data_IF_200517295846
#
_entry.id   IF_200517295846
#
_cell.length_a   1.000
_cell.length_b   1.000
_cell.length_c   1.000
_cell.angle_alpha   90.00
_cell.angle_beta   90.00
_cell.angle_gamma   90.00
#
_symmetry.space_group_name_H-M   'P 1'
#
loop_
_entity.id
_entity.type
_entity.pdbx_description
1 polymer ?
#
# COMPACT_ATOMS: atom_id res chain seq x y z
N UNK A 1 71.26 5.82 -11.98
CA UNK A 1 71.38 3.43 -12.72
C UNK A 1 69.64 3.32 -12.88
N UNK A 2 69.47 3.79 -14.26
CA UNK A 2 69.68 3.19 -15.14
C UNK A 2 68.24 2.42 -15.74
N UNK A 3 66.61 2.94 -16.20
CA UNK A 3 66.25 2.91 -17.60
C UNK A 3 66.03 1.77 -17.91
N UNK A 4 64.72 1.03 -18.56
CA UNK A 4 63.90 1.23 -19.29
C UNK A 4 62.49 0.82 -19.59
N UNK A 5 61.90 1.39 -20.19
CA UNK A 5 60.26 1.00 -20.65
C UNK A 5 60.60 0.69 -22.38
N UNK A 6 60.25 0.13 -22.77
CA UNK A 6 58.98 -0.06 -23.99
C UNK A 6 57.69 -0.19 -23.96
N UNK A 7 56.52 0.69 -24.72
CA UNK A 7 56.22 1.22 -25.92
C UNK A 7 56.05 0.18 -26.38
N UNK A 8 54.82 0.19 -27.22
CA UNK A 8 54.14 -0.75 -28.06
C UNK A 8 53.08 0.82 -28.71
N UNK A 9 53.24 0.48 -30.39
CA UNK A 9 53.31 1.53 -31.06
C UNK A 9 52.49 0.89 -31.97
N UNK A 10 51.15 0.68 -33.10
CA UNK A 10 51.03 0.73 -34.29
C UNK A 10 49.86 2.07 -34.66
N UNK A 11 50.99 2.39 -35.53
CA UNK A 11 50.76 3.36 -36.56
C UNK A 11 49.47 3.02 -37.41
N UNK A 12 48.46 3.45 -37.94
CA UNK A 12 48.19 4.30 -38.94
C UNK A 12 48.56 4.42 -40.47
N UNK A 13 47.12 3.66 -41.18
CA UNK A 13 47.64 4.38 -42.70
C UNK A 13 46.43 4.75 -43.55
N UNK A 14 46.39 5.58 -44.65
CA UNK A 14 46.06 6.45 -45.53
C UNK A 14 44.80 5.84 -45.93
N UNK A 15 43.84 6.94 -46.38
CA UNK A 15 43.56 8.14 -47.57
C UNK A 15 43.87 7.62 -48.95
N UNK A 16 42.54 7.85 -49.81
CA UNK A 16 42.02 8.68 -50.69
C UNK A 16 41.22 8.58 -51.45
N UNK A 17 40.51 10.03 -51.85
CA UNK A 17 39.48 9.92 -53.13
C UNK A 17 39.54 9.96 -54.16
N UNK A 18 38.14 9.49 -54.69
CA UNK A 18 38.12 9.68 -56.42
C UNK A 18 36.18 9.86 -56.09
N UNK A 19 36.04 10.98 -56.99
CA UNK A 19 35.29 11.47 -57.99
C UNK A 19 34.30 10.88 -58.87
N UNK A 20 32.80 10.64 -58.90
CA UNK A 20 32.21 10.47 -60.24
C UNK A 20 30.49 11.01 -59.59
N UNK A 21 29.83 12.02 -60.41
CA UNK A 21 28.97 12.52 -60.81
C UNK A 21 27.83 11.92 -60.78
N UNK A 22 26.52 12.65 -60.31
CA UNK A 22 25.16 13.12 -60.60
C UNK A 22 24.30 12.14 -61.26
N UNK A 23 22.86 11.94 -60.57
CA UNK A 23 21.87 12.06 -61.46
C UNK A 23 20.65 12.95 -60.58
N UNK A 24 20.39 13.97 -61.27
CA UNK A 24 19.31 14.37 -60.23
C UNK A 24 17.46 14.41 -61.52
N UNK A 25 16.74 14.63 -60.50
CA UNK A 25 15.39 14.18 -60.69
C UNK A 25 14.49 14.23 -59.46
N UNK A 26 13.37 15.08 -59.64
CA UNK A 26 12.59 15.56 -58.56
C UNK A 26 11.81 14.69 -57.82
N UNK A 27 11.70 14.34 -56.48
CA UNK A 27 10.16 13.71 -55.97
C UNK A 27 9.76 14.31 -55.04
N UNK A 28 9.10 15.73 -55.14
CA UNK A 28 8.13 16.33 -54.39
C UNK A 28 8.06 16.10 -53.14
N UNK A 29 8.23 16.72 -51.90
CA UNK A 29 8.33 16.78 -50.45
C UNK A 29 6.06 16.75 -49.97
N UNK A 30 5.54 16.15 -49.27
CA UNK A 30 4.02 16.46 -49.13
C UNK A 30 4.49 17.94 -48.39
N UNK A 31 3.29 18.33 -48.63
CA UNK A 31 2.81 19.74 -48.10
C UNK A 31 2.29 20.00 -46.91
N UNK A 32 3.11 19.33 -45.83
CA UNK A 32 2.97 19.66 -44.27
C UNK A 32 3.70 20.25 -43.72
N UNK A 33 4.54 20.81 -44.46
CA UNK A 33 5.64 21.16 -43.64
C UNK A 33 6.05 23.39 -43.95
N UNK A 34 4.42 23.49 -44.22
CA UNK A 34 4.52 25.28 -44.35
C UNK A 34 3.74 25.89 -43.24
N UNK A 35 4.06 26.26 -42.53
CA UNK A 35 3.24 27.07 -41.23
C UNK A 35 2.79 28.36 -41.99
N UNK A 36 1.40 28.50 -41.49
CA UNK A 36 0.19 29.35 -41.61
C UNK A 36 -0.33 29.79 -43.06
N UNK A 37 -1.51 28.28 -42.80
CA UNK A 37 -2.82 28.91 -44.20
C UNK A 37 -4.04 27.97 -43.41
N UNK A 38 -5.12 29.25 -42.87
CA UNK A 38 -6.29 28.65 -42.38
C UNK A 38 -7.15 28.57 -44.06
N UNK A 39 -7.76 27.57 -43.72
CA UNK A 39 -8.88 27.07 -45.53
C UNK A 39 -10.34 27.68 -44.66
N UNK A 40 -10.89 28.45 -45.94
CA UNK A 40 -12.60 28.59 -45.30
C UNK A 40 -13.92 27.23 -44.91
N UNK A 41 -14.78 27.47 -44.25
CA UNK A 41 -15.97 26.68 -44.59
C UNK A 41 -16.15 26.08 -45.94
N UNK A 42 -16.64 24.99 -46.23
CA UNK A 42 -17.21 24.47 -47.30
C UNK A 42 -18.83 23.54 -46.62
N UNK A 43 -19.68 23.97 -45.98
CA UNK A 43 -20.81 23.68 -46.48
C UNK A 43 -21.31 22.74 -47.60
N UNK A 44 -21.10 21.44 -47.63
CA UNK A 44 -22.16 20.63 -48.20
C UNK A 44 -22.90 19.70 -48.08
N UNK A 45 -24.09 19.48 -47.59
CA UNK A 45 -24.95 18.30 -46.79
C UNK A 45 -25.24 17.73 -47.94
N UNK A 46 -25.20 15.94 -47.04
CA UNK A 46 -26.44 14.96 -47.36
C UNK A 46 -26.25 14.08 -47.07
N UNK A 47 -26.61 13.53 -46.28
CA UNK A 47 -26.13 11.78 -45.53
C UNK A 47 -26.59 11.70 -44.30
N UNK A 48 -27.48 12.44 -43.50
CA UNK A 48 -27.72 11.92 -41.65
C UNK A 48 -28.83 10.60 -41.89
N UNK A 49 -28.53 9.16 -41.97
CA UNK A 49 -29.71 8.51 -42.01
C UNK A 49 -29.59 8.37 -40.40
N UNK A 50 -30.95 8.98 -39.71
CA UNK A 50 -31.40 8.69 -38.33
C UNK A 50 -30.65 6.78 -37.63
N UNK A 51 -29.82 6.59 -37.61
CA UNK A 51 -29.83 5.81 -36.32
C UNK A 51 -30.38 5.91 -35.27
N UNK A 52 -31.85 5.85 -35.32
CA UNK A 52 -33.02 5.86 -34.24
C UNK A 52 -32.40 5.06 -33.42
N UNK A 53 -31.58 6.03 -32.31
CA UNK A 53 -31.17 5.86 -30.62
C UNK A 53 -32.21 5.12 -29.79
N UNK A 54 -32.49 3.76 -30.47
CA UNK A 54 -33.46 2.80 -29.73
C UNK A 54 -33.12 2.99 -28.26
N UNK A 55 -32.87 3.77 -27.79
CA UNK A 55 -33.57 4.10 -26.12
C UNK A 55 -34.06 2.77 -25.69
N UNK A 56 -33.41 1.80 -25.40
CA UNK A 56 -34.04 0.85 -24.20
C UNK A 56 -33.63 1.13 -22.84
N UNK A 57 -35.21 1.11 -22.25
CA UNK A 57 -35.84 1.63 -21.06
C UNK A 57 -35.40 1.02 -19.83
N UNK A 58 -33.99 -0.42 -20.28
CA UNK A 58 -33.57 -0.65 -18.59
C UNK A 58 -32.29 -1.01 -18.26
N UNK A 59 -31.53 -0.22 -18.90
CA UNK A 59 -30.14 0.04 -18.38
C UNK A 59 -29.61 1.39 -18.13
N UNK A 60 -29.99 1.88 -16.81
CA UNK A 60 -28.82 2.66 -16.61
C UNK A 60 -27.87 2.40 -16.65
N UNK A 61 -26.67 2.78 -17.61
CA UNK A 61 -25.17 2.24 -17.31
C UNK A 61 -24.65 3.93 -17.00
N UNK A 62 -23.89 3.33 -15.52
CA UNK A 62 -23.20 4.41 -14.79
C UNK A 62 -22.12 4.13 -15.09
N UNK A 63 -20.85 4.79 -15.33
CA UNK A 63 -19.56 4.36 -15.07
C UNK A 63 -19.09 5.42 -14.05
N UNK A 64 -18.19 4.35 -12.83
CA UNK A 64 -17.67 4.67 -11.80
C UNK A 64 -16.22 5.04 -12.17
N UNK A 65 -15.94 6.48 -11.75
CA UNK A 65 -14.68 7.25 -12.41
C UNK A 65 -13.84 6.53 -11.52
N UNK A 66 -12.53 6.74 -11.80
CA UNK A 66 -11.69 6.95 -10.70
C UNK A 66 -11.38 7.68 -9.56
N UNK A 67 -10.43 7.32 -8.59
CA UNK A 67 -10.88 7.87 -7.10
C UNK A 67 -10.26 9.26 -7.24
N UNK A 68 -9.21 9.74 -7.97
CA UNK A 68 -9.13 11.38 -8.30
C UNK A 68 -10.22 12.11 -8.60
N UNK A 69 -11.54 11.39 -9.61
CA UNK A 69 -11.96 12.31 -10.63
C UNK A 69 -13.75 11.99 -9.83
N UNK A 70 -13.16 11.92 -8.71
CA UNK A 70 -14.65 11.32 -7.48
C UNK A 70 -15.41 12.77 -6.88
N UNK A 71 -16.51 12.98 -7.21
CA UNK A 71 -16.95 14.47 -6.27
C UNK A 71 -16.81 14.21 -4.81
N UNK A 72 -16.24 15.15 -4.21
CA UNK A 72 -15.90 15.51 -2.73
C UNK A 72 -17.58 15.04 -2.17
N UNK A 73 -18.75 15.92 -2.14
CA UNK A 73 -20.03 15.71 -1.75
C UNK A 73 -20.13 13.97 -1.72
N UNK A 74 -20.74 13.84 -0.58
CA UNK A 74 -21.05 12.08 -0.34
C UNK A 74 -22.68 12.02 -1.59
N UNK A 75 -23.31 12.94 -1.07
CA UNK A 75 -24.95 12.94 -1.89
C UNK A 75 -24.78 13.43 -3.22
N UNK A 76 -23.47 14.23 -4.32
CA UNK A 76 -23.44 14.73 -5.19
C UNK A 76 -22.87 13.64 -6.47
N UNK A 77 -23.87 14.08 -6.94
CA UNK A 77 -23.34 13.31 -8.14
C UNK A 77 -24.79 12.13 -9.13
N UNK A 78 -24.62 11.27 -10.15
CA UNK A 78 -25.74 10.71 -10.21
C UNK A 78 -25.85 9.33 -8.95
N UNK A 79 -27.02 8.69 -9.03
CA UNK A 79 -27.09 7.75 -8.26
C UNK A 79 -27.52 6.28 -9.00
N UNK A 80 -26.56 5.47 -8.93
CA UNK A 80 -26.98 4.32 -9.17
C UNK A 80 -27.98 3.49 -8.90
N UNK A 81 -28.66 2.88 -8.75
CA UNK A 81 -29.92 1.73 -8.43
C UNK A 81 -29.15 0.06 -8.70
N UNK A 82 -28.76 -0.02 -7.58
CA UNK A 82 -27.61 -1.08 -7.09
C UNK A 82 -29.41 -2.11 -7.14
N UNK A 83 -28.86 -3.22 -8.10
CA UNK A 83 -29.64 -4.15 -7.62
C UNK A 83 -28.48 -5.21 -6.53
N UNK A 84 -27.37 -5.73 -7.06
CA UNK A 84 -27.14 -6.54 -6.39
C UNK A 84 -25.16 -6.41 -6.32
N UNK A 85 -24.76 -6.09 -4.96
CA UNK A 85 -23.44 -6.07 -5.06
C UNK A 85 -22.73 -7.67 -4.63
N UNK A 86 -21.62 -7.53 -5.70
CA UNK A 86 -20.62 -8.16 -5.84
C UNK A 86 -19.22 -8.29 -5.24
N UNK A 87 -18.97 -9.11 -4.74
CA UNK A 87 -17.74 -9.61 -3.66
C UNK A 87 -16.71 -10.00 -4.37
N UNK A 88 -15.57 -9.22 -4.77
CA UNK A 88 -14.62 -9.51 -5.16
C UNK A 88 -13.18 -10.03 -4.30
N UNK A 89 -12.36 -11.14 -4.15
CA UNK A 89 -11.29 -11.38 -3.56
C UNK A 89 -12.16 -11.25 -1.47
N UNK A 90 -13.62 -11.80 -1.54
CA UNK A 90 -13.98 -11.92 -0.43
C UNK A 90 -13.85 -13.46 -0.24
N UNK A 91 -13.18 -13.83 0.76
CA UNK A 91 -12.67 -15.20 1.64
C UNK A 91 -13.32 -15.35 2.66
N UNK A 92 -13.77 -16.53 3.44
CA UNK A 92 -13.47 -16.67 4.76
C UNK A 92 -12.95 -17.16 5.08
N UNK A 93 -12.14 -16.51 6.41
CA UNK A 93 -11.70 -15.88 7.37
C UNK A 93 -11.77 -16.86 9.00
N UNK A 94 -12.31 -18.01 8.98
CA UNK A 94 -12.88 -18.27 9.83
C UNK A 94 -11.93 -18.49 11.56
N UNK A 95 -10.23 -18.00 11.23
CA UNK A 95 -9.58 -17.22 12.42
C UNK A 95 -10.17 -16.23 12.93
N UNK A 96 -10.41 -15.19 12.17
CA UNK A 96 -10.70 -13.95 12.52
C UNK A 96 -12.05 -13.84 13.07
N UNK A 97 -12.81 -14.94 12.79
CA UNK A 97 -14.23 -14.84 12.84
C UNK A 97 -15.17 -14.15 11.71
N UNK A 98 -14.58 -14.17 10.27
CA UNK A 98 -15.20 -13.86 9.22
C UNK A 98 -15.99 -14.35 8.73
N UNK A 99 -16.95 -14.23 8.32
CA UNK A 99 -17.89 -15.27 7.28
C UNK A 99 -18.27 -14.14 6.04
N UNK A 100 -18.00 -14.99 4.84
CA UNK A 100 -18.77 -13.30 3.74
C UNK A 100 -19.97 -13.80 3.88
N UNK A 101 -20.96 -14.42 4.19
CA UNK A 101 -22.45 -14.84 4.63
C UNK A 101 -22.69 -13.16 5.23
N UNK A 102 -21.75 -13.16 6.63
CA UNK A 102 -22.42 -11.87 7.17
C UNK A 102 -22.01 -10.56 6.21
N UNK A 103 -21.03 -10.50 5.56
CA UNK A 103 -20.70 -9.03 4.71
C UNK A 103 -21.75 -8.89 3.20
N UNK A 104 -22.11 -10.50 3.43
CA UNK A 104 -23.32 -9.91 1.86
C UNK A 104 -24.53 -9.65 2.91
N UNK A 105 -25.06 -10.13 4.14
CA UNK A 105 -26.08 -9.99 4.80
C UNK A 105 -25.57 -8.17 5.24
N UNK A 106 -24.36 -7.66 5.54
CA UNK A 106 -24.46 -6.09 5.66
C UNK A 106 -25.04 -5.79 4.54
N UNK A 107 -24.16 -5.77 3.24
CA UNK A 107 -24.54 -5.40 1.75
C UNK A 107 -26.19 -5.24 1.65
N UNK A 108 -26.90 -6.14 2.33
CA UNK A 108 -28.11 -6.49 2.00
C UNK A 108 -29.15 -5.25 2.78
N UNK A 109 -28.68 -4.89 4.02
CA UNK A 109 -29.25 -4.21 5.04
C UNK A 109 -29.06 -2.81 4.36
N UNK A 110 -27.75 -2.70 3.60
CA UNK A 110 -27.67 -1.27 3.20
C UNK A 110 -28.12 -1.40 1.74
N UNK A 111 -28.67 -1.72 1.00
CA UNK A 111 -29.22 -1.84 -0.06
C UNK A 111 -31.24 -1.33 0.64
N UNK A 112 -31.38 -2.60 1.59
CA UNK A 112 -32.70 -2.21 2.15
C UNK A 112 -33.16 -1.00 2.52
N UNK A 113 -32.12 -0.15 2.86
CA UNK A 113 -32.53 1.09 3.64
C UNK A 113 -32.19 2.12 2.45
N UNK A 114 -31.84 1.92 1.24
CA UNK A 114 -31.71 2.83 0.23
C UNK A 114 -31.91 2.40 -1.35
N UNK A 115 -33.73 1.77 -1.25
CA UNK A 115 -33.96 1.55 -2.64
C UNK A 115 -34.09 2.33 -3.90
N UNK A 116 -33.78 3.92 -3.29
CA UNK A 116 -33.73 4.83 -4.88
C UNK A 116 -31.95 5.25 -5.01
N UNK A 117 -31.44 3.86 -4.73
CA UNK A 117 -30.40 4.02 -5.44
C UNK A 117 -28.72 4.77 -4.36
N UNK A 118 -27.44 4.66 -4.82
CA UNK A 118 -26.50 5.20 -4.34
C UNK A 118 -25.73 6.15 -5.28
N UNK A 119 -25.12 7.36 -4.35
CA UNK A 119 -24.15 7.93 -5.55
C UNK A 119 -23.01 6.92 -5.09
N UNK A 120 -21.81 7.91 -5.82
CA UNK A 120 -20.33 6.95 -5.74
C UNK A 120 -20.11 7.47 -4.38
N UNK A 121 -19.97 8.48 -4.15
CA UNK A 121 -19.87 8.60 -2.70
C UNK A 121 -20.54 7.91 -1.49
N UNK A 122 -22.09 7.58 -1.61
CA UNK A 122 -22.72 6.55 -0.39
C UNK A 122 -21.90 5.24 -1.07
N UNK A 123 -22.37 4.63 -2.17
CA UNK A 123 -21.38 3.40 -2.89
C UNK A 123 -19.50 3.13 -1.47
N UNK A 124 -18.79 4.34 -1.68
CA UNK A 124 -17.76 4.70 -0.86
C UNK A 124 -18.05 3.96 0.57
N UNK A 125 -18.78 4.94 0.98
CA UNK A 125 -19.66 4.38 2.33
C UNK A 125 -20.09 3.25 2.83
N UNK A 126 -20.29 2.51 1.90
CA UNK A 126 -21.03 1.06 1.83
C UNK A 126 -19.64 0.02 1.83
N UNK A 127 -18.50 0.82 1.32
CA UNK A 127 -17.23 -0.13 1.39
C UNK A 127 -16.83 0.04 2.19
N UNK A 128 -16.75 1.23 2.86
CA UNK A 128 -15.82 2.25 4.12
C UNK A 128 -16.93 1.20 5.93
N UNK A 129 -18.25 0.99 5.08
CA UNK A 129 -18.65 -0.21 6.08
C UNK A 129 -18.35 -1.73 6.73
N UNK A 130 -18.34 -2.41 5.28
CA UNK A 130 -17.46 -3.51 4.76
C UNK A 130 -15.81 -3.37 5.75
N UNK A 131 -15.34 -2.25 5.37
CA UNK A 131 -13.72 -2.29 5.89
C UNK A 131 -13.76 -1.60 7.43
N UNK A 132 -14.79 -0.93 7.60
CA UNK A 132 -14.42 -1.26 9.43
C UNK A 132 -15.25 -2.69 10.05
N UNK A 133 -15.97 -3.49 9.62
CA UNK A 133 -16.54 -5.06 9.46
C UNK A 133 -15.05 -5.79 9.99
N UNK A 134 -14.11 -5.60 8.95
CA UNK A 134 -13.12 -6.45 8.52
C UNK A 134 -11.87 -5.77 9.63
N UNK A 135 -12.02 -4.57 10.20
CA UNK A 135 -11.16 -3.80 11.38
C UNK A 135 -11.15 -4.05 12.83
N UNK A 136 -13.18 -4.24 12.49
CA UNK A 136 -13.65 -4.77 14.05
C UNK A 136 -13.37 -6.18 14.49
N UNK A 137 -13.09 -7.17 13.68
CA UNK A 137 -12.65 -8.58 13.83
C UNK A 137 -11.16 -8.76 13.66
N UNK A 138 -10.32 -7.36 13.55
CA UNK A 138 -8.91 -7.39 14.13
C UNK A 138 -7.87 -7.02 12.98
N UNK A 139 -8.56 -7.15 11.56
CA UNK A 139 -7.48 -6.69 10.21
C UNK A 139 -7.56 -5.40 10.70
N UNK A 140 -6.85 -4.93 11.22
CA UNK A 140 -6.04 -3.51 10.92
C UNK A 140 -6.21 -2.68 10.06
N UNK A 141 -5.66 -3.86 8.90
CA UNK A 141 -5.06 -3.14 7.29
C UNK A 141 -5.88 -4.01 6.06
N UNK A 142 -6.86 -3.91 7.03
CA UNK A 142 -8.36 -4.54 5.64
C UNK A 142 -8.45 -3.26 5.04
N UNK A 143 -9.16 -3.27 3.75
CA UNK A 143 -10.21 -2.73 3.14
C UNK A 143 -10.70 -2.58 1.90
N UNK A 144 -11.95 -2.72 2.02
CA UNK A 144 -13.12 -2.72 0.81
C UNK A 144 -13.20 -1.58 -0.01
N UNK A 145 -13.12 -1.24 -1.41
CA UNK A 145 -13.01 -1.16 -2.51
C UNK A 145 -14.21 -0.79 -3.37
N UNK A 146 -14.64 0.25 -3.87
CA UNK A 146 -15.48 0.10 -5.36
C UNK A 146 -14.33 0.48 -6.57
N UNK A 147 -14.02 -0.74 -7.37
CA UNK A 147 -13.49 -0.67 -8.30
C UNK A 147 -13.66 0.00 -9.25
N UNK A 148 -13.17 0.97 -9.95
CA UNK A 148 -13.48 1.67 -11.42
C UNK A 148 -14.66 0.78 -12.37
N UNK A 149 -15.48 0.72 -12.89
CA UNK A 149 -16.49 -0.48 -13.35
C UNK A 149 -17.25 0.30 -13.87
N UNK A 150 -17.69 -0.10 -15.66
CA UNK A 150 -19.01 0.46 -15.87
C UNK A 150 -20.56 -0.68 -14.73
N UNK A 151 -20.97 -0.22 -14.77
CA UNK A 151 -22.41 -0.42 -13.68
C UNK A 151 -23.41 -0.81 -14.79
N UNK A 152 -23.53 -1.68 -15.18
CA UNK A 152 -24.86 -2.27 -16.37
C UNK A 152 -25.68 -2.93 -15.45
N UNK A 153 -26.91 -3.02 -15.44
CA UNK A 153 -28.01 -3.75 -15.21
C UNK A 153 -27.97 -3.66 -13.07
N UNK A 154 -27.81 -2.22 -12.88
CA UNK A 154 -26.93 -2.68 -11.26
C UNK A 154 -26.69 -3.31 -10.61
N UNK A 155 -25.52 -4.25 -11.02
CA UNK A 155 -24.60 -5.08 -10.30
C UNK A 155 -23.57 -3.46 -9.98
N UNK A 156 -22.73 -3.88 -8.70
CA UNK A 156 -22.03 -3.16 -8.12
C UNK A 156 -21.17 -3.94 -7.65
N UNK A 157 -19.73 -3.93 -8.52
CA UNK A 157 -18.41 -4.69 -7.40
C UNK A 157 -18.15 -4.36 -6.57
N UNK A 158 -17.66 -4.68 -5.25
CA UNK A 158 -16.85 -4.17 -4.66
C UNK A 158 -16.01 -5.21 -4.09
N UNK A 159 -14.49 -4.89 -3.78
CA UNK A 159 -13.37 -5.54 -3.91
C UNK A 159 -12.59 -5.54 -2.71
N UNK A 160 -12.15 -6.51 -1.58
CA UNK A 160 -11.53 -6.47 -0.47
C UNK A 160 -10.62 -6.88 -0.81
N UNK A 161 -9.59 -5.87 -0.14
CA UNK A 161 -8.04 -6.49 0.32
C UNK A 161 -7.96 -6.46 1.33
N UNK A 162 -7.29 -7.59 2.02
CA UNK A 162 -6.60 -8.35 2.99
C UNK A 162 -5.47 -8.06 3.37
N UNK A 163 -4.54 -6.81 4.04
CA UNK A 163 -3.50 -6.66 4.13
C UNK A 163 -2.63 -7.91 4.35
N UNK A 164 -1.79 -8.85 4.17
CA UNK A 164 -0.66 -9.49 4.70
C UNK A 164 0.61 -8.93 4.87
N UNK A 165 1.47 -9.58 6.03
CA UNK A 165 2.30 -9.73 6.60
C UNK A 165 3.64 -9.81 5.65
N UNK A 166 4.62 -8.34 4.72
CA UNK A 166 5.50 -9.03 3.68
C UNK A 166 7.04 -9.34 4.25
N UNK A 167 7.24 -8.34 4.64
CA UNK A 167 8.97 -7.74 5.35
C UNK A 167 8.73 -7.67 6.68
N UNK A 168 10.02 -7.92 7.29
CA UNK A 168 10.13 -7.55 8.73
C UNK A 168 11.46 -6.65 8.67
N UNK A 169 11.50 -5.37 8.85
CA UNK A 169 12.67 -4.43 8.60
C UNK A 169 13.17 -3.71 10.22
N UNK A 170 14.10 -3.48 9.99
CA UNK A 170 15.04 -2.68 11.55
C UNK A 170 15.79 -1.77 11.25
N UNK A 171 15.64 -0.76 11.84
CA UNK A 171 16.50 0.04 11.91
C UNK A 171 16.57 1.25 12.93
N UNK A 172 17.83 1.72 13.26
CA UNK A 172 18.26 2.62 14.71
C UNK A 172 19.05 1.34 15.37
N UNK A 173 19.29 -0.06 15.35
CA UNK A 173 19.44 -1.12 16.17
C UNK A 173 20.92 -1.24 15.94
N UNK A 174 21.83 -1.50 17.02
CA UNK A 174 23.11 -0.89 17.68
C UNK A 174 23.83 -2.10 18.04
N UNK A 175 23.01 -2.66 19.46
CA UNK A 175 23.05 -3.72 20.17
C UNK A 175 22.28 -4.90 19.70
N UNK A 176 21.10 -4.83 19.57
CA UNK A 176 20.08 -5.95 19.38
C UNK A 176 20.45 -5.93 17.49
N UNK A 177 20.62 -7.16 17.33
CA UNK A 177 20.84 -7.79 15.82
C UNK A 177 19.05 -7.86 15.30
N UNK A 178 18.95 -7.48 14.09
CA UNK A 178 18.03 -7.29 13.41
C UNK A 178 17.17 -8.81 13.48
N UNK A 179 17.59 -10.24 12.74
CA UNK A 179 17.63 -11.00 13.08
C UNK A 179 16.68 -11.34 14.88
N UNK A 180 17.34 -10.82 15.89
CA UNK A 180 16.59 -10.76 17.37
C UNK A 180 15.34 -10.33 17.34
N UNK A 181 15.11 -8.66 16.72
CA UNK A 181 13.95 -8.03 16.63
C UNK A 181 12.74 -8.39 15.65
N UNK A 182 13.43 -9.22 14.57
CA UNK A 182 12.78 -9.92 13.68
C UNK A 182 12.24 -11.05 14.24
N UNK A 183 12.17 -11.84 15.66
CA UNK A 183 12.14 -12.97 15.57
C UNK A 183 10.41 -13.50 16.43
N UNK A 184 9.91 -12.40 16.93
CA UNK A 184 8.46 -12.46 17.34
C UNK A 184 7.67 -12.46 15.91
N UNK A 185 8.06 -12.02 15.18
CA UNK A 185 7.25 -11.65 13.48
C UNK A 185 7.35 -12.82 12.84
N UNK A 186 8.62 -13.42 12.40
CA UNK A 186 8.64 -14.18 11.64
C UNK A 186 7.66 -15.46 11.43
N UNK A 187 6.43 -15.93 12.43
CA UNK A 187 5.33 -16.72 12.52
C UNK A 187 4.14 -16.22 11.62
N UNK A 188 4.35 -14.89 11.50
CA UNK A 188 3.45 -13.80 10.76
C UNK A 188 3.61 -13.37 9.62
N UNK A 189 4.35 -13.43 8.94
CA UNK A 189 5.17 -13.59 7.01
C UNK A 189 3.88 -14.28 6.29
N UNK A 190 3.64 -13.39 6.03
CA UNK A 190 2.40 -13.82 4.68
C UNK A 190 0.90 -14.17 5.22
N UNK A 191 0.88 -13.95 6.27
CA UNK A 191 -0.51 -14.15 6.99
C UNK A 191 -1.40 -12.71 7.14
N UNK A 192 -2.61 -12.51 6.88
CA UNK A 192 -3.37 -11.15 7.21
C UNK A 192 -2.85 -10.48 8.48
N UNK A 193 -2.53 -9.45 8.29
CA UNK A 193 -1.77 -8.73 9.19
C UNK A 193 -3.12 -8.33 10.56
N UNK A 194 -3.28 -9.10 11.80
CA UNK A 194 -3.91 -8.80 13.05
C UNK A 194 -3.09 -8.05 13.99
N UNK A 195 -4.37 -7.13 14.40
CA UNK A 195 -3.79 -6.27 15.09
C UNK A 195 -3.67 -6.87 16.75
N UNK A 196 -3.73 -7.97 17.36
CA UNK A 196 -3.68 -8.63 18.14
C UNK A 196 -2.41 -9.46 18.23
N UNK A 197 -1.75 -9.99 17.18
CA UNK A 197 -0.81 -10.81 16.77
C UNK A 197 0.44 -9.88 16.72
N UNK A 198 0.35 -8.95 15.82
CA UNK A 198 1.12 -7.59 15.64
C UNK A 198 1.52 -7.06 17.08
N UNK A 199 0.74 -6.74 18.22
CA UNK A 199 0.22 -6.34 19.97
C UNK A 199 1.66 -7.22 20.59
N UNK A 200 1.58 -8.35 20.10
CA UNK A 200 2.13 -9.22 20.80
C UNK A 200 3.61 -9.79 20.70
N UNK A 201 3.40 -9.47 19.14
CA UNK A 201 4.71 -9.32 18.81
C UNK A 201 5.55 -8.23 19.49
N UNK A 202 5.52 -7.31 19.24
CA UNK A 202 6.01 -6.03 19.60
C UNK A 202 6.07 -5.70 21.13
N UNK A 203 5.08 -6.41 21.79
CA UNK A 203 5.35 -6.80 23.54
C UNK A 203 6.09 -7.67 23.81
N UNK A 204 6.46 -8.52 23.12
CA UNK A 204 7.61 -9.35 23.54
C UNK A 204 8.83 -8.69 23.15
N UNK A 205 8.85 -7.80 22.44
CA UNK A 205 10.35 -6.55 22.09
C UNK A 205 10.26 -5.71 23.41
N UNK A 206 9.25 -5.42 23.91
CA UNK A 206 9.24 -4.51 25.27
C UNK A 206 10.11 -5.20 26.44
N UNK A 207 9.75 -6.11 26.13
CA UNK A 207 10.55 -7.54 26.84
C UNK A 207 12.23 -7.49 27.15
N UNK A 208 12.56 -6.83 26.06
CA UNK A 208 14.04 -7.20 25.75
C UNK A 208 14.70 -5.80 26.87
N UNK A 209 15.96 -6.41 27.72
CA UNK A 209 16.49 -5.19 28.52
C UNK A 209 16.93 -4.05 27.83
N UNK A 210 16.18 -3.17 28.32
CA UNK A 210 17.13 -1.60 27.99
C UNK A 210 16.49 -1.34 26.44
N UNK A 211 15.72 -2.38 26.05
CA UNK A 211 15.12 -1.79 24.48
C UNK A 211 13.64 -0.87 24.67
N UNK A 212 14.01 0.10 23.79
CA UNK A 212 12.69 0.88 22.78
C UNK A 212 12.58 0.64 21.59
N UNK A 213 11.72 0.05 21.32
CA UNK A 213 11.22 0.19 19.59
C UNK A 213 9.95 0.02 19.40
N UNK A 214 9.13 0.45 18.92
CA UNK A 214 8.14 0.95 17.96
C UNK A 214 8.07 0.13 16.39
N UNK A 215 6.27 -0.27 16.19
CA UNK A 215 6.38 -0.73 14.54
C UNK A 215 5.85 0.40 13.97
N UNK A 216 6.16 0.56 12.49
CA UNK A 216 5.81 0.83 11.42
C UNK A 216 5.15 0.41 10.69
N UNK A 217 4.12 0.25 10.03
CA UNK A 217 3.57 -0.07 8.67
C UNK A 217 4.26 0.34 7.48
N UNK A 218 4.61 0.15 6.39
CA UNK A 218 4.33 0.50 4.94
C UNK A 218 4.34 -0.52 3.74
N UNK A 219 3.71 0.52 2.49
CA UNK A 219 3.60 -0.67 1.35
C UNK A 219 4.56 -1.43 1.23
N UNK A 220 4.47 -3.09 0.84
CA UNK A 220 4.95 -4.03 0.94
C UNK A 220 5.47 -4.02 -0.99
N UNK A 221 6.37 -5.04 -1.19
CA UNK A 221 6.49 -5.40 -3.00
C UNK A 221 5.29 -5.74 -3.57
N UNK A 222 5.09 -6.51 -2.89
CA UNK A 222 3.58 -7.20 -3.37
C UNK A 222 2.32 -6.32 -3.16
N UNK A 223 1.92 -6.70 -4.24
CA UNK A 223 0.03 -5.84 -4.13
C UNK A 223 -0.61 -6.75 -3.00
N UNK A 224 -1.39 -6.05 -2.48
CA UNK A 224 -1.98 -6.28 -1.19
C UNK A 224 -0.96 -7.09 0.10
N UNK A 225 0.18 -6.34 0.22
CA UNK A 225 1.58 -6.85 1.54
C UNK A 225 1.76 -5.31 1.99
N UNK A 226 2.02 -5.75 2.87
CA UNK A 226 2.20 -4.45 4.04
C UNK A 226 3.96 -4.96 4.77
N UNK A 227 5.01 -3.94 4.75
CA UNK A 227 6.43 -4.45 5.39
C UNK A 227 5.88 -3.42 6.70
N UNK A 228 6.50 -4.12 8.06
CA UNK A 228 6.90 -3.55 9.26
C UNK A 228 8.04 -3.16 9.44
N UNK A 229 8.43 -1.74 9.53
CA UNK A 229 9.96 -1.18 10.15
C UNK A 229 9.39 -1.03 11.86
N UNK A 230 10.07 -2.01 12.78
CA UNK A 230 10.97 -1.74 13.71
C UNK A 230 11.72 -0.73 14.06
N UNK A 231 11.43 0.47 14.42
CA UNK A 231 12.14 1.39 14.50
C UNK A 231 12.61 1.54 15.97
N UNK A 232 13.98 1.58 16.42
CA UNK A 232 14.53 1.47 17.80
C UNK A 232 15.08 3.18 17.78
N UNK A 233 14.33 3.09 19.50
CA UNK A 233 14.39 4.46 19.74
C UNK A 233 15.83 4.39 20.88
N UNK A 234 15.43 3.46 21.77
CA UNK A 234 16.65 3.52 22.63
C UNK A 234 17.10 2.17 22.98
N UNK A 235 18.37 1.99 23.29
CA UNK A 235 19.08 0.43 23.78
C UNK A 235 20.24 1.33 24.77
N UNK A 236 19.92 0.55 26.16
CA UNK A 236 20.51 0.80 26.92
C UNK A 236 21.38 -0.25 27.30
N UNK A 237 22.90 0.01 27.54
CA UNK A 237 23.62 -1.29 28.48
C UNK A 237 23.21 -1.53 29.62
N UNK A 238 23.09 -0.76 30.18
CA UNK A 238 22.67 -0.90 31.59
C UNK A 238 21.62 -0.13 32.28
N UNK A 239 21.17 -0.45 33.27
CA UNK A 239 20.32 0.52 34.25
C UNK A 239 20.73 0.37 35.97
N UNK A 240 20.74 2.03 36.44
CA UNK A 240 21.17 1.99 37.73
C UNK A 240 20.03 2.77 38.80
N UNK A 241 19.71 1.54 39.59
CA UNK A 241 18.96 2.38 40.82
C UNK A 241 19.57 2.35 42.24
N UNK A 242 19.61 3.24 42.42
CA UNK A 242 19.85 3.54 44.37
C UNK A 242 18.77 3.72 44.84
N UNK A 243 18.27 3.10 46.14
CA UNK A 243 17.67 2.93 47.38
C UNK A 243 17.88 3.24 48.32
N UNK A 244 17.18 4.27 49.37
CA UNK A 244 17.43 4.64 50.74
C UNK A 244 15.91 4.13 51.13
N UNK A 245 16.46 3.16 52.07
CA UNK A 245 14.43 2.77 52.82
C UNK A 245 15.06 2.66 54.18
N UNK A 246 13.97 2.41 55.39
CA UNK A 246 14.03 1.95 56.65
C UNK A 246 13.36 0.87 56.99
N UNK A 247 13.13 0.23 55.93
CA UNK A 247 12.38 -1.05 56.63
C UNK A 247 12.55 -1.74 57.29
N UNK A 248 14.25 -1.85 57.32
CA UNK A 248 15.14 -2.89 58.40
C UNK A 248 14.42 -2.90 59.65
N UNK A 249 14.54 -4.09 60.91
CA UNK A 249 13.77 -4.20 62.14
C UNK A 249 15.61 -3.65 62.62
N UNK A 250 15.11 -3.54 64.45
CA UNK A 250 16.16 -2.78 65.01
C UNK A 250 17.45 -3.86 64.90
N UNK A 251 17.17 -4.84 65.37
CA UNK A 251 18.16 -6.00 65.45
C UNK A 251 19.09 -6.28 63.67
N UNK A 252 18.55 -5.94 62.82
CA UNK A 252 18.97 -5.80 61.65
C UNK A 252 19.79 -4.78 61.03
N UNK A 253 19.71 -3.34 61.29
CA UNK A 253 19.51 -2.14 61.08
C UNK A 253 18.36 -1.32 60.75
N UNK A 254 17.96 -0.88 60.80
CA UNK A 254 16.25 0.19 60.16
C UNK A 254 16.90 0.65 58.95
N UNK A 255 18.11 1.72 58.49
CA UNK A 255 18.53 2.15 57.77
C UNK A 255 19.21 1.23 56.50
N UNK A 256 18.42 1.39 55.53
CA UNK A 256 19.33 0.46 54.78
C UNK A 256 19.30 1.78 53.18
N UNK A 257 20.81 0.97 52.47
CA UNK A 257 20.84 1.83 51.15
C UNK A 257 21.40 0.62 50.15
N UNK A 258 20.38 0.84 49.01
CA UNK A 258 20.91 -0.38 48.13
C UNK A 258 21.30 0.05 46.79
N UNK A 259 22.22 -0.66 45.47
CA UNK A 259 22.76 -0.15 44.83
C UNK A 259 22.40 -1.08 43.82
N UNK A 260 21.62 -1.06 43.17
CA UNK A 260 21.29 -2.13 41.50
C UNK A 260 22.36 -1.75 40.38
N UNK A 261 23.04 -2.60 39.42
CA UNK A 261 22.73 -2.10 38.70
C UNK A 261 22.88 -3.57 37.82
N UNK A 262 21.69 -2.99 36.35
CA UNK A 262 21.47 -4.60 35.43
C UNK A 262 21.96 -4.18 34.41
N UNK A 263 22.77 -4.94 33.82
CA UNK A 263 23.65 -5.04 32.47
C UNK A 263 23.07 -5.56 31.20
N UNK A 264 22.05 -4.91 30.44
CA UNK A 264 21.20 -5.28 29.02
C UNK A 264 22.38 -5.54 28.24
N UNK A 265 21.86 -7.22 27.73
CA UNK A 265 22.15 -7.55 26.29
C UNK A 265 23.30 -8.09 26.55
N UNK A 266 24.36 -8.49 27.40
CA UNK A 266 25.41 -8.68 27.18
C UNK A 266 26.16 -9.55 26.32
N UNK A 267 25.25 -10.55 26.25
CA UNK A 267 25.80 -12.01 25.25
C UNK A 267 24.96 -11.66 24.09
N UNK A 268 24.52 -10.43 23.98
CA UNK A 268 23.60 -9.95 22.31
C UNK A 268 22.33 -11.04 22.42
N UNK A 269 21.63 -11.54 23.56
CA UNK A 269 20.77 -12.63 23.06
C UNK A 269 19.51 -12.23 23.76
N UNK A 270 19.72 -11.10 24.14
CA UNK A 270 18.41 -10.38 25.14
C UNK A 270 18.27 -11.07 26.41
N UNK A 271 19.29 -10.96 27.25
CA UNK A 271 19.83 -11.67 28.56
C UNK A 271 19.89 -10.23 29.19
N UNK A 272 19.75 -10.29 30.71
CA UNK A 272 19.88 -9.27 32.03
C UNK A 272 20.89 -10.08 32.97
#
# INVERSE_FOLDING_TARGET
MGVRVPAIMWLLLCSILTVSSVFDGPVGLPDSARPGAVRPEQEESAGEEPTETQSNPLAEVLDVPAVIDRPFDVDEGEAVVVVKFRLLDGEDLPKFDINIEEVEALLESQKAEKPEGFTIGQLQGVADKVTNYYREKGLILAQAVVPVQTVSGGIVDIQIFVGTLGRILAEGNEMYSKGLLEKPFRGLVGQPISKAEIEAALLTLTDYPGLSVFGVFQPGIHVGTADIVLKVQAEKMYDVALRADTHGTQETGRNRLRAVVDFNNITRGSDR
#
